data_IF_124875381864
#
_entry.id   IF_124875381864
#
_cell.length_a   1.000
_cell.length_b   1.000
_cell.length_c   1.000
_cell.angle_alpha   90.00
_cell.angle_beta   90.00
_cell.angle_gamma   90.00
#
_symmetry.space_group_name_H-M   'P 1'
#
loop_
_entity.id
_entity.type
_entity.pdbx_description
1 polymer ?
#
# COMPACT_ATOMS: atom_id res chain seq x y z
N UNK A 1 -13.36 2.52 12.68
CA UNK A 1 -12.22 3.21 11.44
C UNK A 1 -13.11 3.12 10.01
N UNK A 2 -12.49 4.08 9.86
CA UNK A 2 -13.33 4.69 8.73
C UNK A 2 -12.78 3.92 7.47
N UNK A 3 -12.94 3.82 6.07
CA UNK A 3 -12.37 2.97 5.06
C UNK A 3 -11.01 3.97 4.41
N UNK A 4 -10.98 5.66 4.96
CA UNK A 4 -9.77 5.59 4.48
C UNK A 4 -8.57 5.77 5.43
N UNK A 5 -8.98 5.53 6.68
CA UNK A 5 -8.41 5.17 7.82
C UNK A 5 -7.54 3.98 7.66
N UNK A 6 -8.23 2.89 7.12
CA UNK A 6 -7.88 1.29 6.63
C UNK A 6 -6.64 1.73 5.48
N UNK A 7 -6.90 2.18 4.72
CA UNK A 7 -6.43 2.41 3.52
C UNK A 7 -5.04 2.74 4.07
N UNK A 8 -4.61 4.12 4.69
CA UNK A 8 -3.89 4.50 4.85
C UNK A 8 -2.79 3.80 5.50
N UNK A 9 -2.87 3.16 6.78
CA UNK A 9 -2.67 1.97 7.67
C UNK A 9 -2.22 1.21 6.66
N UNK A 10 -3.04 0.85 5.73
CA UNK A 10 -2.58 -0.36 5.12
C UNK A 10 -1.59 -0.15 3.72
N UNK A 11 -1.46 1.23 3.57
CA UNK A 11 -0.10 1.37 2.97
C UNK A 11 1.16 1.59 4.03
N UNK A 12 0.53 2.28 5.20
CA UNK A 12 2.11 2.06 6.28
C UNK A 12 2.33 0.49 6.58
N UNK A 13 1.87 -0.89 6.39
CA UNK A 13 2.38 -1.74 6.49
C UNK A 13 3.02 -2.46 5.21
N UNK A 14 2.23 -1.70 4.06
CA UNK A 14 3.21 -2.12 3.19
C UNK A 14 4.97 -1.44 3.36
N UNK A 15 4.67 -0.40 2.95
CA UNK A 15 6.11 0.31 3.30
C UNK A 15 6.87 -0.69 4.37
N UNK A 16 6.11 -0.80 5.45
CA UNK A 16 7.17 -1.48 6.43
C UNK A 16 7.85 -2.88 5.90
N UNK A 17 6.57 -3.63 5.27
CA UNK A 17 6.70 -4.89 5.10
C UNK A 17 8.31 -4.21 3.86
N UNK A 18 8.11 -3.34 2.92
CA UNK A 18 8.86 -3.39 1.87
C UNK A 18 10.58 -3.59 2.61
N UNK A 19 10.64 -2.57 3.37
CA UNK A 19 11.78 -2.29 4.45
C UNK A 19 12.46 -3.79 5.05
N UNK A 20 11.53 -4.21 5.21
CA UNK A 20 11.68 -5.96 6.20
C UNK A 20 12.13 -6.72 4.85
N UNK A 21 11.65 -6.92 3.50
CA UNK A 21 12.66 -7.68 2.95
C UNK A 21 13.60 -7.06 2.00
N UNK A 22 14.18 -6.32 2.52
CA UNK A 22 15.29 -5.78 1.81
C UNK A 22 16.32 -6.71 1.52
N UNK A 23 17.09 -7.26 0.94
CA UNK A 23 18.18 -8.41 1.05
C UNK A 23 17.69 -9.82 0.71
N UNK A 24 16.38 -9.93 0.97
CA UNK A 24 15.35 -11.31 0.72
C UNK A 24 15.98 -11.74 -0.72
N UNK A 25 16.32 -12.87 -1.07
CA UNK A 25 16.38 -13.65 -2.04
C UNK A 25 15.72 -13.39 -2.86
N UNK A 26 13.94 -13.28 -2.55
CA UNK A 26 12.89 -13.03 -3.32
C UNK A 26 12.58 -11.62 -3.71
N UNK A 27 13.57 -10.89 -2.99
CA UNK A 27 12.95 -9.34 -2.57
C UNK A 27 12.24 -8.51 -3.82
N UNK A 28 12.87 -8.72 -5.25
CA UNK A 28 12.39 -8.53 -6.51
C UNK A 28 10.77 -8.62 -6.80
N UNK A 29 11.04 -9.84 -6.47
CA UNK A 29 9.20 -10.69 -7.07
C UNK A 29 8.25 -10.13 -5.63
N UNK A 30 8.97 -10.14 -4.51
CA UNK A 30 8.06 -9.97 -3.61
C UNK A 30 7.37 -8.29 -3.54
N UNK A 31 8.22 -7.51 -3.69
CA UNK A 31 8.39 -5.93 -3.88
C UNK A 31 7.32 -5.76 -4.94
N UNK A 32 7.54 -5.89 -5.82
CA UNK A 32 6.78 -6.24 -7.42
C UNK A 32 5.62 -6.41 -6.89
N UNK A 33 4.90 -7.52 -6.15
CA UNK A 33 3.28 -7.40 -5.82
C UNK A 33 2.83 -6.69 -4.53
N UNK A 34 3.86 -6.24 -3.65
CA UNK A 34 3.27 -5.32 -2.70
C UNK A 34 3.12 -4.07 -3.32
N UNK A 35 4.00 -3.62 -4.25
CA UNK A 35 3.72 -2.33 -5.25
C UNK A 35 2.46 -2.13 -5.59
N UNK A 36 1.95 -3.62 -6.24
CA UNK A 36 0.61 -3.48 -6.41
C UNK A 36 -0.28 -3.38 -5.34
N UNK A 37 -0.50 -3.32 -3.98
CA UNK A 37 -1.31 -3.65 -3.66
C UNK A 37 -1.31 -2.28 -2.79
N UNK A 38 0.08 -1.15 -2.69
CA UNK A 38 0.35 -0.09 -2.52
C UNK A 38 -0.64 0.92 -3.16
N UNK A 39 -0.41 0.81 -4.64
CA UNK A 39 -0.81 2.00 -5.61
C UNK A 39 -2.37 1.44 -5.82
N UNK A 40 -2.88 0.17 -5.62
CA UNK A 40 -4.28 0.24 -5.19
C UNK A 40 -4.88 1.06 -3.97
N UNK A 41 -4.24 0.66 -3.29
CA UNK A 41 -4.74 1.84 -1.69
C UNK A 41 -4.49 3.00 -2.03
N UNK A 42 -3.79 3.71 -3.22
CA UNK A 42 -3.47 4.86 -3.40
C UNK A 42 -4.71 5.17 -4.49
N UNK A 43 -4.51 4.08 -5.43
CA UNK A 43 -6.03 4.61 -6.27
C UNK A 43 -7.43 5.37 -5.55
N UNK A 44 -7.75 4.06 -4.20
CA UNK A 44 -9.22 3.95 -3.88
C UNK A 44 -9.00 5.09 -2.90
N UNK A 45 -7.94 5.79 -2.59
CA UNK A 45 -7.74 6.61 -1.10
C UNK A 45 -8.14 8.07 -2.32
N UNK A 46 -7.75 8.16 -3.57
CA UNK A 46 -7.88 9.19 -4.19
C UNK A 46 -9.45 8.96 -5.12
N UNK A 47 -9.96 8.12 -4.92
CA UNK A 47 -11.59 8.19 -5.25
C UNK A 47 -12.38 8.43 -4.23
N UNK A 48 -11.99 7.90 -2.98
CA UNK A 48 -12.72 8.48 -1.87
C UNK A 48 -12.91 9.81 -1.65
N UNK A 49 -11.55 10.71 -1.64
CA UNK A 49 -11.16 12.02 -1.39
C UNK A 49 -12.02 12.57 -2.86
N UNK A 50 -12.21 12.45 -3.90
CA UNK A 50 -12.71 13.07 -5.40
C UNK A 50 -14.21 12.95 -5.07
N UNK A 51 -14.66 11.88 -4.42
CA UNK A 51 -15.64 11.71 -3.89
C UNK A 51 -16.98 12.28 -3.16
N UNK A 52 -15.69 13.57 -1.89
CA UNK A 52 -16.13 14.26 -1.45
C UNK A 52 -16.58 15.65 -1.98
N UNK A 53 -16.18 15.82 -3.18
CA UNK A 53 -15.78 17.25 -3.50
C UNK A 53 -16.58 17.32 -4.20
#
# INVERSE_FOLDING_TARGET
>A
MTEQTKLILAQMQVDNLLNLLKGNPYENYMCGKLYGVKYECQRQLSLLNHGKG
#
